data_IF_207799652336
#
_entry.id   IF_207799652336
#
_cell.length_a   1.000
_cell.length_b   1.000
_cell.length_c   1.000
_cell.angle_alpha   90.00
_cell.angle_beta   90.00
_cell.angle_gamma   90.00
#
_symmetry.space_group_name_H-M   'P 1'
#
loop_
_entity.id
_entity.type
_entity.pdbx_description
1 polymer ?
#
# COMPACT_ATOMS: atom_id res chain seq x y z
N UNK A 1 -41.71 32.81 -91.18
CA UNK A 1 -40.99 32.21 -90.01
C UNK A 1 -40.15 32.20 -89.42
N UNK A 2 -39.32 32.88 -88.94
CA UNK A 2 -38.28 33.71 -88.66
C UNK A 2 -37.25 32.63 -87.98
N UNK A 3 -35.95 32.19 -88.74
CA UNK A 3 -35.14 31.53 -88.31
C UNK A 3 -34.33 32.84 -87.50
N UNK A 4 -34.01 32.75 -85.81
CA UNK A 4 -32.79 33.62 -85.18
C UNK A 4 -31.86 32.64 -85.00
N UNK A 5 -30.73 33.04 -85.59
CA UNK A 5 -29.49 32.31 -85.79
C UNK A 5 -28.80 33.26 -84.37
N UNK A 6 -28.13 31.86 -83.68
CA UNK A 6 -27.45 32.07 -82.72
C UNK A 6 -26.26 32.78 -82.67
N UNK A 7 -25.73 33.39 -82.13
CA UNK A 7 -24.32 34.29 -82.07
C UNK A 7 -23.05 33.10 -81.42
N UNK A 8 -22.21 33.18 -82.73
CA UNK A 8 -21.18 32.25 -82.36
C UNK A 8 -20.14 33.11 -80.76
N UNK A 9 -19.49 31.67 -80.19
CA UNK A 9 -19.08 32.15 -79.32
C UNK A 9 -17.72 32.97 -79.79
N UNK A 10 -17.12 34.22 -79.20
CA UNK A 10 -15.63 34.79 -79.17
C UNK A 10 -14.45 33.18 -79.12
N UNK A 11 -13.68 33.63 -80.15
CA UNK A 11 -12.60 32.91 -80.10
C UNK A 11 -11.33 33.31 -78.71
N UNK A 12 -11.19 32.39 -78.29
CA UNK A 12 -10.03 33.16 -76.98
C UNK A 12 -8.57 33.21 -77.76
N UNK A 13 -8.06 34.71 -77.36
CA UNK A 13 -6.55 34.92 -77.81
C UNK A 13 -5.50 34.51 -77.44
N UNK A 14 -4.77 34.00 -77.87
CA UNK A 14 -3.88 33.27 -77.69
C UNK A 14 -2.93 34.57 -76.75
N UNK A 15 -2.75 34.15 -75.38
CA UNK A 15 -1.65 35.43 -74.70
C UNK A 15 -0.44 34.69 -75.01
N UNK A 16 0.37 35.04 -75.18
CA UNK A 16 1.95 34.90 -75.12
C UNK A 16 2.34 35.29 -73.65
N UNK A 17 2.23 34.11 -72.62
CA UNK A 17 3.45 34.28 -71.08
C UNK A 17 4.51 34.44 -71.63
N UNK A 18 5.45 35.15 -71.17
CA UNK A 18 6.58 35.47 -70.97
C UNK A 18 6.90 34.25 -70.14
N UNK A 19 7.59 32.97 -70.34
CA UNK A 19 8.20 32.35 -69.09
C UNK A 19 8.81 33.19 -68.40
N UNK A 20 8.60 33.68 -66.63
CA UNK A 20 9.55 34.09 -66.21
C UNK A 20 10.78 33.59 -66.22
N UNK A 21 12.01 34.48 -66.34
CA UNK A 21 13.75 34.15 -66.24
C UNK A 21 13.91 33.19 -65.15
N UNK A 22 14.70 32.06 -65.53
CA UNK A 22 15.41 31.34 -64.52
C UNK A 22 16.22 32.17 -63.47
N UNK A 23 15.38 31.96 -62.07
CA UNK A 23 16.60 32.56 -61.20
C UNK A 23 17.63 31.21 -60.69
N UNK A 24 18.55 31.66 -60.64
CA UNK A 24 19.87 31.02 -60.69
C UNK A 24 19.76 30.40 -59.07
N UNK A 25 19.85 29.44 -58.96
CA UNK A 25 19.40 28.71 -57.52
C UNK A 25 20.63 29.35 -56.88
N UNK A 26 20.38 29.88 -55.61
CA UNK A 26 20.78 30.46 -54.51
C UNK A 26 21.66 29.71 -53.80
N UNK A 27 23.13 30.37 -54.55
CA UNK A 27 24.57 29.68 -53.90
C UNK A 27 24.58 29.94 -52.37
N UNK A 28 24.41 28.84 -51.45
CA UNK A 28 25.07 28.77 -50.58
C UNK A 28 24.63 30.12 -49.85
N UNK A 29 23.61 29.85 -48.95
CA UNK A 29 23.32 30.81 -47.19
C UNK A 29 24.20 30.59 -46.57
N UNK A 30 25.45 31.65 -46.32
CA UNK A 30 26.12 31.53 -45.77
C UNK A 30 25.92 31.52 -43.98
N UNK A 31 24.35 32.14 -44.11
CA UNK A 31 24.02 31.73 -42.71
C UNK A 31 23.16 30.43 -42.03
N UNK A 32 22.83 29.63 -42.98
CA UNK A 32 22.45 28.73 -42.67
C UNK A 32 23.78 27.40 -41.76
N UNK A 33 23.00 27.76 -40.29
CA UNK A 33 23.44 26.94 -39.51
C UNK A 33 23.51 25.25 -39.67
N UNK A 34 24.31 25.10 -40.12
CA UNK A 34 24.59 23.72 -40.44
C UNK A 34 23.86 22.54 -38.84
N UNK A 35 22.97 22.06 -38.85
CA UNK A 35 21.92 21.29 -38.06
C UNK A 35 22.46 20.03 -38.53
N UNK A 36 23.11 19.19 -37.67
CA UNK A 36 23.77 18.13 -37.41
C UNK A 36 22.65 17.15 -37.45
N UNK A 37 22.68 16.22 -38.33
CA UNK A 37 21.41 15.38 -38.38
C UNK A 37 21.39 14.31 -36.83
N UNK A 38 20.01 14.30 -36.02
CA UNK A 38 19.97 13.85 -35.11
C UNK A 38 20.73 12.38 -34.92
N UNK A 39 21.78 12.17 -34.09
CA UNK A 39 21.84 10.52 -33.96
C UNK A 39 20.92 9.57 -34.27
N UNK A 40 21.43 8.92 -35.16
CA UNK A 40 20.75 7.32 -35.38
C UNK A 40 21.04 6.27 -34.23
N UNK A 41 19.94 6.52 -33.73
CA UNK A 41 19.44 5.62 -32.13
C UNK A 41 19.52 4.28 -33.36
N UNK A 42 20.79 3.83 -32.90
CA UNK A 42 21.09 1.90 -32.92
C UNK A 42 19.97 1.37 -31.88
N UNK A 43 19.26 0.56 -32.45
CA UNK A 43 18.18 -0.40 -31.99
C UNK A 43 18.64 -0.71 -30.78
N UNK A 44 18.68 -0.56 -29.87
CA UNK A 44 19.22 -1.24 -28.53
C UNK A 44 18.88 -2.56 -28.63
N UNK A 45 20.03 -3.36 -28.43
CA UNK A 45 19.76 -5.05 -28.87
C UNK A 45 18.22 -5.62 -27.95
N UNK A 46 17.59 -6.97 -29.02
CA UNK A 46 16.17 -7.12 -27.99
C UNK A 46 16.74 -7.37 -26.06
N UNK A 47 16.07 -7.20 -25.17
CA UNK A 47 16.60 -7.39 -23.79
C UNK A 47 15.76 -9.02 -24.22
N UNK A 48 16.96 -9.72 -23.19
CA UNK A 48 16.18 -11.06 -23.63
C UNK A 48 14.94 -11.73 -22.89
N UNK A 49 14.06 -12.57 -23.69
CA UNK A 49 12.95 -12.48 -23.41
C UNK A 49 13.55 -13.53 -21.96
N UNK A 50 12.96 -13.34 -20.80
CA UNK A 50 13.46 -14.33 -19.66
C UNK A 50 12.99 -15.55 -20.15
N UNK A 51 13.44 -16.34 -19.89
CA UNK A 51 12.82 -17.95 -20.48
C UNK A 51 12.08 -18.67 -18.57
N UNK A 52 10.98 -19.18 -19.17
CA UNK A 52 10.00 -19.40 -18.51
C UNK A 52 10.79 -20.43 -17.56
N UNK A 53 10.73 -19.78 -16.49
CA UNK A 53 10.94 -20.76 -15.12
C UNK A 53 10.71 -22.19 -15.07
N UNK A 54 11.02 -23.12 -15.27
CA UNK A 54 11.04 -24.79 -15.07
C UNK A 54 9.67 -24.86 -13.97
N UNK A 55 8.47 -25.25 -14.51
CA UNK A 55 7.33 -25.55 -13.39
C UNK A 55 7.92 -26.24 -11.92
N UNK A 56 7.33 -25.80 -11.18
CA UNK A 56 7.94 -26.40 -9.73
C UNK A 56 7.58 -27.66 -9.69
N UNK A 57 8.96 -28.38 -8.51
CA UNK A 57 8.50 -29.98 -8.92
C UNK A 57 7.28 -30.51 -6.99
N UNK A 58 7.21 -29.74 -6.67
CA UNK A 58 6.22 -29.51 -5.59
C UNK A 58 4.74 -28.69 -6.06
N UNK A 59 3.79 -29.35 -5.84
CA UNK A 59 2.39 -28.03 -5.67
C UNK A 59 1.80 -27.67 -4.57
N UNK A 60 1.58 -26.48 -4.40
CA UNK A 60 0.42 -26.46 -3.28
C UNK A 60 -0.72 -25.62 -3.66
N UNK A 61 -2.08 -26.14 -3.89
CA UNK A 61 -3.20 -25.96 -4.04
C UNK A 61 -4.29 -25.15 -3.39
N UNK A 62 -4.11 -25.36 -1.63
CA UNK A 62 -4.87 -24.07 -1.07
C UNK A 62 -4.02 -24.58 0.54
N UNK A 63 -4.28 -23.17 1.05
CA UNK A 63 -3.53 -23.06 2.72
C UNK A 63 -5.09 -22.26 3.01
N UNK A 64 -4.70 -23.24 4.29
CA UNK A 64 -6.14 -22.75 5.32
C UNK A 64 -5.58 -22.06 6.36
N UNK A 65 -5.44 -21.17 7.45
CA UNK A 65 -6.86 -20.29 6.79
C UNK A 65 -5.99 -19.24 5.80
N UNK A 66 -6.76 -18.68 4.85
CA UNK A 66 -6.34 -17.75 3.62
C UNK A 66 -5.94 -16.07 4.62
N UNK A 67 -7.26 -15.84 5.36
CA UNK A 67 -7.34 -14.75 5.81
C UNK A 67 -6.84 -14.58 7.65
N UNK A 68 -6.07 -13.91 8.42
CA UNK A 68 -5.73 -13.75 9.19
C UNK A 68 -5.69 -12.59 10.10
N UNK A 69 -6.47 -11.83 11.32
CA UNK A 69 -6.17 -11.12 11.81
C UNK A 69 -4.34 -10.73 12.15
N UNK A 70 -3.35 -9.85 11.84
CA UNK A 70 -2.30 -8.85 12.47
C UNK A 70 -2.75 -9.27 14.02
N UNK A 71 -0.94 -9.09 14.90
CA UNK A 71 -0.87 -8.84 16.25
C UNK A 71 -2.06 -10.22 16.50
N UNK A 72 -2.82 -11.25 16.08
CA UNK A 72 -3.14 -12.45 17.12
C UNK A 72 -2.37 -13.27 17.54
N UNK A 73 -2.30 -14.21 18.39
CA UNK A 73 -1.83 -15.90 19.16
C UNK A 73 -1.20 -16.63 17.77
N UNK A 74 -0.27 -17.34 18.09
CA UNK A 74 -0.01 -18.36 17.35
C UNK A 74 -1.39 -19.11 16.54
N UNK A 75 -1.40 -19.58 15.51
CA UNK A 75 -2.22 -20.25 14.73
C UNK A 75 -1.44 -21.16 13.85
N UNK A 76 -2.86 -22.49 13.81
CA UNK A 76 -2.27 -23.32 12.87
C UNK A 76 -2.30 -23.31 11.36
N UNK A 77 -1.10 -23.34 10.47
CA UNK A 77 -1.54 -23.23 9.23
C UNK A 77 -1.69 -24.79 8.08
N UNK A 78 -2.57 -24.83 7.69
CA UNK A 78 -2.75 -26.06 7.05
C UNK A 78 -2.48 -26.19 5.85
N UNK A 79 -1.57 -26.82 4.74
CA UNK A 79 -1.37 -27.02 3.48
C UNK A 79 -2.47 -27.78 2.98
N UNK A 80 -2.21 -27.76 1.74
CA UNK A 80 -2.85 -29.06 0.87
C UNK A 80 -2.22 -29.09 -0.51
N UNK A 81 -2.16 -29.89 -0.86
CA UNK A 81 -0.93 -29.79 -2.16
C UNK A 81 -0.52 -31.12 -3.12
N UNK A 82 0.30 -31.53 -3.57
CA UNK A 82 0.86 -32.52 -3.96
C UNK A 82 2.08 -33.14 -4.01
N UNK A 83 2.84 -34.34 -4.03
CA UNK A 83 4.21 -34.47 -3.91
C UNK A 83 4.84 -34.00 -2.79
N UNK A 84 4.42 -33.66 -1.80
CA UNK A 84 4.82 -33.61 -0.81
C UNK A 84 5.54 -34.81 0.12
N UNK A 85 7.15 -34.97 1.00
CA UNK A 85 7.90 -35.89 1.38
C UNK A 85 7.84 -35.32 3.11
N UNK A 86 8.36 -35.88 3.65
CA UNK A 86 8.66 -36.20 5.36
C UNK A 86 9.53 -35.19 5.45
N UNK A 87 10.19 -34.64 4.53
CA UNK A 87 11.34 -33.61 4.77
C UNK A 87 11.16 -32.30 3.98
N UNK A 88 9.89 -32.22 3.55
CA UNK A 88 9.32 -30.74 3.05
C UNK A 88 9.07 -30.02 4.21
N UNK A 89 9.29 -28.74 4.36
CA UNK A 89 9.28 -27.99 4.91
C UNK A 89 8.80 -26.55 4.67
N UNK A 90 7.70 -25.74 5.41
CA UNK A 90 6.90 -24.92 5.25
C UNK A 90 7.82 -23.38 5.51
N UNK A 91 7.83 -22.53 4.88
CA UNK A 91 8.55 -21.03 4.44
C UNK A 91 7.40 -20.09 4.39
N UNK A 92 7.53 -19.02 5.53
CA UNK A 92 6.70 -17.72 5.36
C UNK A 92 7.52 -16.48 5.50
N UNK A 93 7.24 -15.97 3.95
CA UNK A 93 8.62 -14.65 3.65
C UNK A 93 10.00 -15.32 3.95
N UNK A 94 10.75 -16.60 3.33
CA UNK A 94 11.71 -17.28 3.40
C UNK A 94 12.18 -17.77 4.68
N UNK A 95 11.44 -17.46 5.76
CA UNK A 95 11.22 -17.94 7.42
C UNK A 95 11.05 -19.65 7.18
N UNK A 96 11.94 -20.77 8.15
CA UNK A 96 11.02 -21.74 8.08
C UNK A 96 10.74 -21.90 9.30
N UNK A 97 9.04 -22.39 8.96
CA UNK A 97 8.04 -22.66 10.34
C UNK A 97 8.53 -24.18 10.86
N UNK A 98 7.91 -24.99 11.91
CA UNK A 98 7.80 -25.41 13.03
C UNK A 98 6.72 -26.87 11.56
N UNK A 99 7.40 -27.22 10.66
CA UNK A 99 6.38 -28.38 9.75
C UNK A 99 5.99 -29.56 10.45
N UNK A 100 4.99 -30.40 10.00
CA UNK A 100 4.59 -31.11 10.63
C UNK A 100 3.89 -32.09 9.14
N UNK A 101 4.52 -33.26 9.09
CA UNK A 101 4.14 -34.04 8.24
C UNK A 101 3.11 -35.00 8.03
N UNK A 102 2.05 -34.45 7.20
CA UNK A 102 0.55 -35.37 7.83
C UNK A 102 0.37 -36.33 6.67
N UNK A 103 1.11 -36.46 5.61
CA UNK A 103 1.06 -37.26 3.96
C UNK A 103 1.61 -36.31 2.79
N UNK A 104 1.41 -37.46 1.99
CA UNK A 104 2.07 -36.76 0.54
C UNK A 104 1.52 -35.57 0.24
N UNK A 105 -0.09 -35.72 0.49
CA UNK A 105 -0.84 -34.14 -0.41
C UNK A 105 -0.71 -33.40 1.12
N UNK A 106 -0.30 -33.32 2.30
CA UNK A 106 -1.29 -32.44 3.24
C UNK A 106 -0.13 -31.93 4.73
N UNK A 107 0.73 -30.80 4.50
CA UNK A 107 1.44 -30.23 5.68
C UNK A 107 0.62 -29.49 6.61
N UNK A 108 1.53 -29.51 7.52
CA UNK A 108 0.51 -28.41 8.92
C UNK A 108 1.58 -27.88 9.17
N UNK A 109 1.70 -26.64 9.64
CA UNK A 109 2.76 -25.75 10.55
C UNK A 109 2.17 -24.96 11.18
N UNK A 110 2.76 -24.89 12.72
CA UNK A 110 2.54 -23.34 13.34
C UNK A 110 3.11 -21.98 13.19
N UNK A 111 2.10 -21.30 12.88
CA UNK A 111 2.81 -19.64 12.34
C UNK A 111 3.01 -19.05 13.46
N UNK A 112 4.04 -18.55 14.40
CA UNK A 112 4.30 -17.88 15.25
C UNK A 112 3.17 -16.06 15.44
N UNK A 113 2.66 -15.69 16.13
CA UNK A 113 2.34 -14.04 16.27
C UNK A 113 3.51 -13.05 15.53
N UNK A 114 4.50 -13.57 16.06
CA UNK A 114 5.88 -12.72 15.13
C UNK A 114 5.77 -12.45 13.84
N UNK A 115 5.31 -13.53 13.35
CA UNK A 115 5.19 -13.47 11.72
C UNK A 115 3.69 -12.49 11.22
N UNK A 116 2.90 -12.40 11.66
CA UNK A 116 1.71 -12.12 11.49
C UNK A 116 1.63 -10.69 12.75
N UNK A 117 2.87 -10.24 12.54
CA UNK A 117 2.43 -8.62 13.70
C UNK A 117 2.26 -7.75 12.65
N UNK A 118 2.28 -7.43 12.11
CA UNK A 118 1.80 -6.26 11.06
C UNK A 118 0.70 -6.50 9.50
N UNK A 119 0.22 -5.98 9.27
CA UNK A 119 -0.94 -6.06 8.04
C UNK A 119 0.47 -6.55 6.78
N UNK A 120 -0.16 -6.98 5.87
CA UNK A 120 -0.41 -7.38 4.57
C UNK A 120 0.32 -9.12 4.60
N UNK A 121 0.27 -9.09 2.80
CA UNK A 121 -0.02 -10.33 1.93
C UNK A 121 1.73 -10.63 2.44
N UNK A 122 1.55 -12.23 3.16
CA UNK A 122 2.84 -13.33 3.29
C UNK A 122 2.90 -14.16 2.23
N UNK A 123 3.83 -14.03 1.94
CA UNK A 123 4.43 -15.30 0.68
C UNK A 123 4.22 -16.91 1.69
N UNK A 124 3.64 -17.84 1.10
CA UNK A 124 3.91 -19.35 1.80
C UNK A 124 4.50 -19.43 0.43
N UNK A 125 5.77 -20.86 0.83
CA UNK A 125 6.48 -21.59 0.00
C UNK A 125 6.42 -22.24 0.71
N UNK A 126 6.59 -23.92 0.42
CA UNK A 126 7.17 -25.31 0.41
C UNK A 126 8.37 -25.45 -0.33
N UNK A 127 9.00 -25.83 0.10
CA UNK A 127 10.48 -26.57 -0.46
C UNK A 127 11.33 -27.63 0.75
N UNK A 128 12.22 -28.16 0.26
CA UNK A 128 13.11 -29.05 1.20
C UNK A 128 14.42 -28.25 1.30
N UNK A 129 14.89 -28.67 2.41
CA UNK A 129 15.91 -28.05 3.52
C UNK A 129 17.08 -27.78 2.29
N UNK A 130 17.47 -28.52 1.48
CA UNK A 130 18.40 -28.75 0.16
C UNK A 130 18.07 -27.51 -0.83
N UNK A 131 16.73 -27.35 -0.16
CA UNK A 131 16.61 -26.47 -1.80
C UNK A 131 16.21 -26.78 -3.55
N UNK A 132 16.34 -28.07 -3.34
CA UNK A 132 16.43 -29.02 -4.66
C UNK A 132 14.86 -29.00 -4.70
N UNK A 133 13.60 -28.93 -4.32
CA UNK A 133 12.42 -29.40 -4.35
C UNK A 133 11.66 -27.97 -3.69
N UNK A 134 11.13 -27.38 -4.67
CA UNK A 134 10.53 -26.29 -4.01
C UNK A 134 8.37 -26.18 -4.64
N UNK A 135 7.64 -25.76 -4.13
CA UNK A 135 6.52 -25.22 -4.84
C UNK A 135 6.42 -23.88 -5.33
N UNK A 136 5.01 -23.48 -5.85
CA UNK A 136 4.47 -22.66 -6.37
C UNK A 136 3.95 -21.52 -5.02
N UNK A 137 4.31 -20.55 -4.94
CA UNK A 137 3.81 -19.39 -4.15
C UNK A 137 2.39 -19.54 -3.89
N UNK A 138 2.32 -19.88 -2.53
CA UNK A 138 1.13 -19.28 -1.82
C UNK A 138 0.73 -18.05 -1.12
N UNK A 139 -0.42 -17.50 -1.23
CA UNK A 139 -0.47 -16.41 -0.13
C UNK A 139 -1.25 -16.43 0.73
N UNK A 140 -0.88 -15.83 2.36
CA UNK A 140 -1.46 -16.04 3.66
C UNK A 140 -2.21 -14.06 3.80
N UNK A 141 -3.20 -14.02 3.37
CA UNK A 141 -3.65 -12.53 3.74
C UNK A 141 -3.22 -11.99 5.09
N UNK A 142 -2.47 -11.20 6.18
CA UNK A 142 -3.14 -10.72 7.19
C UNK A 142 -3.45 -9.03 7.11
N UNK A 143 -4.64 -9.33 7.47
CA UNK A 143 -5.65 -7.93 7.53
C UNK A 143 -5.63 -7.03 9.18
N UNK A 144 -5.74 -5.75 8.92
CA UNK A 144 -5.62 -5.19 10.22
C UNK A 144 -6.88 -6.02 11.18
N UNK A 145 -6.22 -5.56 12.77
CA UNK A 145 -7.44 -6.48 13.13
C UNK A 145 -8.63 -5.35 13.30
N UNK A 146 -9.82 -5.63 13.51
CA UNK A 146 -10.92 -4.96 14.01
C UNK A 146 -10.35 -3.71 15.13
N UNK A 147 -11.19 -2.61 15.13
CA UNK A 147 -10.88 -1.47 16.11
C UNK A 147 -11.94 -1.02 17.03
N UNK A 148 -12.19 -0.68 17.93
CA UNK A 148 -13.43 0.07 18.59
C UNK A 148 -13.61 1.05 17.71
N UNK A 149 -14.98 1.95 17.72
CA UNK A 149 -15.40 2.70 16.96
C UNK A 149 -16.01 3.78 17.75
N UNK A 150 -15.17 3.84 19.04
CA UNK A 150 -15.49 4.88 19.83
C UNK A 150 -14.48 5.85 20.10
N UNK A 151 -14.47 7.11 20.74
CA UNK A 151 -13.87 7.52 21.28
C UNK A 151 -14.20 8.21 22.69
N UNK A 152 -13.34 7.92 23.55
CA UNK A 152 -13.58 8.08 24.97
C UNK A 152 -13.48 9.48 25.40
N UNK A 153 -14.95 9.81 26.45
CA UNK A 153 -14.83 11.48 26.05
C UNK A 153 -14.97 11.60 27.36
N UNK A 154 -15.45 10.88 28.47
CA UNK A 154 -15.46 11.07 29.95
C UNK A 154 -15.74 10.01 30.71
N UNK A 155 -15.43 10.52 32.04
CA UNK A 155 -15.56 9.51 33.28
C UNK A 155 -16.32 10.14 34.44
N UNK A 156 -17.76 9.46 34.52
CA UNK A 156 -18.44 9.76 35.36
C UNK A 156 -18.36 8.84 36.86
N UNK A 157 -17.98 8.99 37.93
CA UNK A 157 -18.04 8.37 39.32
C UNK A 157 -16.32 8.47 39.67
N UNK A 158 -15.71 8.27 40.91
CA UNK A 158 -14.50 8.13 41.09
C UNK A 158 -14.18 7.37 42.29
N UNK A 159 -14.87 6.62 43.24
CA UNK A 159 -14.67 5.36 43.91
C UNK A 159 -14.53 4.00 43.31
N UNK A 160 -13.20 3.77 42.60
CA UNK A 160 -12.70 2.36 42.70
C UNK A 160 -13.65 1.00 42.43
N UNK A 161 -14.83 1.26 41.85
CA UNK A 161 -15.64 0.34 41.30
C UNK A 161 -16.71 0.40 40.64
N UNK A 162 -17.50 1.20 40.55
CA UNK A 162 -18.49 1.89 39.84
C UNK A 162 -18.17 3.02 38.93
N UNK A 163 -17.31 3.26 38.09
CA UNK A 163 -16.72 4.10 37.36
C UNK A 163 -17.11 3.96 35.97
N UNK A 164 -18.23 4.93 35.87
CA UNK A 164 -19.06 4.74 34.38
C UNK A 164 -18.04 5.22 33.32
N UNK A 165 -17.71 4.95 31.80
CA UNK A 165 -16.64 6.03 30.89
C UNK A 165 -17.96 6.11 30.13
N UNK A 166 -17.44 7.47 29.43
CA UNK A 166 -18.61 7.42 28.18
C UNK A 166 -18.22 7.59 26.95
N UNK A 167 -18.46 6.61 26.32
CA UNK A 167 -18.03 6.34 25.07
C UNK A 167 -18.47 7.19 23.77
N UNK A 168 -17.95 8.13 23.04
CA UNK A 168 -18.95 8.66 21.62
C UNK A 168 -18.53 7.31 20.57
N UNK A 169 -19.71 7.19 20.11
CA UNK A 169 -19.82 6.67 18.42
C UNK A 169 -19.21 7.14 17.54
N UNK A 170 -18.27 6.66 16.67
CA UNK A 170 -17.75 7.92 16.22
C UNK A 170 -18.41 7.87 14.52
N UNK A 171 -19.56 7.15 14.22
CA UNK A 171 -20.34 6.90 13.21
C UNK A 171 -22.00 7.68 13.23
N UNK A 172 -22.69 7.23 14.71
CA UNK A 172 -23.55 7.82 14.97
C UNK A 172 -23.68 9.36 16.00
N UNK A 173 -22.41 9.19 16.55
CA UNK A 173 -22.08 10.49 17.55
C UNK A 173 -22.69 10.40 18.91
N UNK A 174 -23.68 9.67 19.21
CA UNK A 174 -24.14 8.75 20.27
C UNK A 174 -23.05 8.63 21.46
N UNK A 175 -23.60 8.90 22.58
CA UNK A 175 -23.09 8.33 23.56
C UNK A 175 -23.59 7.30 24.42
N UNK A 176 -22.48 6.85 25.07
CA UNK A 176 -23.10 5.47 25.42
C UNK A 176 -22.00 4.98 26.72
N UNK A 177 -23.06 5.19 27.86
CA UNK A 177 -22.35 4.91 28.71
C UNK A 177 -22.08 3.13 29.03
N UNK A 178 -20.47 3.38 29.87
CA UNK A 178 -20.05 1.29 30.05
C UNK A 178 -19.12 1.86 31.26
N UNK A 179 -19.42 0.46 31.79
CA UNK A 179 -18.86 -0.13 33.21
C UNK A 179 -17.63 -0.74 32.81
N UNK A 180 -16.69 -1.27 33.83
CA UNK A 180 -16.30 -2.69 33.76
C UNK A 180 -16.55 -3.87 33.70
N UNK A 181 -16.54 -4.61 32.66
CA UNK A 181 -17.11 -6.20 32.51
C UNK A 181 -17.72 -5.71 31.39
N UNK A 182 -18.79 -4.95 30.50
CA UNK A 182 -19.39 -4.45 29.66
C UNK A 182 -18.88 -4.79 28.22
N UNK A 183 -19.49 -5.11 27.29
CA UNK A 183 -19.00 -5.36 25.83
C UNK A 183 -20.07 -4.41 25.24
N UNK A 184 -19.22 -3.37 24.24
CA UNK A 184 -19.51 -2.48 23.12
C UNK A 184 -19.48 -3.16 21.92
N UNK A 185 -20.64 -3.12 21.65
CA UNK A 185 -20.70 -3.75 19.52
C UNK A 185 -20.72 -5.16 19.42
N UNK A 186 -20.95 -5.77 21.06
CA UNK A 186 -20.92 -6.96 20.86
C UNK A 186 -19.42 -7.95 20.83
N UNK A 187 -18.15 -7.07 20.88
CA UNK A 187 -17.64 -7.79 20.33
C UNK A 187 -16.20 -6.84 21.83
N UNK A 188 -16.08 -5.84 21.71
CA UNK A 188 -14.80 -5.14 22.40
C UNK A 188 -15.59 -5.68 24.07
N UNK A 189 -14.90 -5.66 25.50
CA UNK A 189 -15.07 -5.94 26.78
C UNK A 189 -14.17 -4.80 26.81
N UNK A 190 -14.84 -3.87 27.80
CA UNK A 190 -14.01 -3.33 29.07
C UNK A 190 -13.50 -3.88 30.08
N UNK A 191 -12.09 -3.79 30.15
CA UNK A 191 -11.43 -4.37 30.93
C UNK A 191 -10.53 -3.52 31.87
N UNK A 192 -10.33 -1.89 31.77
CA UNK A 192 -9.98 -0.96 32.72
C UNK A 192 -10.78 0.28 32.27
N UNK A 193 -10.68 1.30 32.88
CA UNK A 193 -11.14 2.88 33.16
C UNK A 193 -10.24 3.27 34.26
N UNK A 194 -9.96 4.64 33.34
CA UNK A 194 -9.35 5.25 34.22
C UNK A 194 -9.47 6.93 33.65
N UNK A 195 -8.89 7.76 34.57
CA UNK A 195 -9.10 9.45 33.48
C UNK A 195 -8.46 9.62 32.89
N UNK A 196 -7.25 8.94 32.02
CA UNK A 196 -6.65 8.88 31.55
C UNK A 196 -7.33 8.10 30.03
N UNK A 197 -7.47 6.85 29.93
CA UNK A 197 -7.81 6.00 28.82
C UNK A 197 -8.52 5.14 29.62
N UNK A 198 -9.76 4.57 28.52
CA UNK A 198 -10.30 3.05 28.57
C UNK A 198 -9.66 2.10 27.90
N UNK A 199 -9.84 0.67 28.29
CA UNK A 199 -8.70 -0.65 27.99
C UNK A 199 -10.12 -1.44 27.73
N UNK A 200 -10.06 -1.60 26.00
CA UNK A 200 -10.99 -2.34 25.86
C UNK A 200 -10.37 -3.92 25.37
N UNK A 201 -10.79 -5.33 25.48
CA UNK A 201 -9.85 -6.48 24.66
C UNK A 201 -11.01 -6.75 23.79
N UNK A 202 -10.70 -7.21 22.37
CA UNK A 202 -11.80 -8.10 21.62
C UNK A 202 -11.87 -9.02 21.95
N UNK A 203 -13.13 -10.10 22.39
CA UNK A 203 -13.47 -10.95 22.73
C UNK A 203 -13.04 -12.11 22.10
N UNK A 204 -12.73 -12.03 20.58
CA UNK A 204 -12.69 -13.00 19.69
C UNK A 204 -11.13 -13.26 19.09
N UNK A 205 -10.42 -12.11 19.06
CA UNK A 205 -9.14 -11.87 18.85
C UNK A 205 -8.26 -12.06 19.77
N UNK A 206 -8.41 -11.39 21.05
CA UNK A 206 -7.97 -11.26 22.88
C UNK A 206 -6.72 -9.63 22.56
N UNK A 207 -7.41 -9.41 21.45
CA UNK A 207 -6.42 -7.77 21.40
C UNK A 207 -6.72 -6.74 21.85
N UNK A 208 -5.86 -6.03 22.93
CA UNK A 208 -5.90 -4.85 23.84
C UNK A 208 -5.96 -3.58 22.69
N UNK A 209 -6.93 -3.06 23.00
CA UNK A 209 -7.14 -1.64 22.36
C UNK A 209 -7.52 -0.97 23.60
N UNK A 210 -6.24 0.29 23.60
CA UNK A 210 -6.34 1.52 24.37
C UNK A 210 -7.33 2.75 24.01
N UNK A 211 -8.00 3.31 24.55
CA UNK A 211 -8.74 4.73 24.15
C UNK A 211 -8.01 5.75 24.36
N UNK A 212 -7.25 6.63 24.64
CA UNK A 212 -7.10 7.91 25.12
C UNK A 212 -8.56 8.34 25.36
N UNK A 213 -8.72 9.41 26.65
CA UNK A 213 -9.41 10.38 26.87
C UNK A 213 -9.18 11.83 26.15
N UNK A 214 -10.42 11.99 25.02
CA UNK A 214 -10.29 13.07 24.29
C UNK A 214 -11.14 13.77 24.70
N UNK A 215 -10.16 15.03 24.91
CA UNK A 215 -11.28 16.54 25.73
C UNK A 215 -11.62 16.93 23.86
N UNK A 216 -13.09 17.37 23.99
CA UNK A 216 -13.00 18.07 22.72
C UNK A 216 -12.51 19.50 23.04
N UNK A 217 -11.52 19.62 21.75
CA UNK A 217 -10.82 21.01 21.84
C UNK A 217 -9.02 20.60 21.46
N UNK A 218 -8.39 19.86 21.79
CA UNK A 218 -7.33 19.22 21.58
C UNK A 218 -7.11 18.34 20.12
N UNK A 219 -6.87 18.80 19.65
CA UNK A 219 -5.96 18.54 18.05
C UNK A 219 -4.88 17.74 18.55
N UNK A 220 -4.47 16.26 18.18
CA UNK A 220 -3.08 16.17 18.31
C UNK A 220 -2.49 17.04 17.61
N UNK A 221 -1.48 17.31 18.82
CA UNK A 221 -0.11 18.73 18.45
C UNK A 221 0.43 17.93 17.54
N UNK A 222 0.85 18.89 16.10
CA UNK A 222 2.16 18.88 15.40
C UNK A 222 2.86 18.98 16.36
N UNK A 223 4.27 18.77 15.76
CA UNK A 223 5.92 18.61 16.56
C UNK A 223 5.48 19.70 17.23
N UNK A 224 6.20 19.66 18.52
CA UNK A 224 5.82 20.63 19.55
C UNK A 224 7.58 21.71 18.90
N UNK A 225 7.45 22.88 18.56
CA UNK A 225 8.34 23.87 18.46
C UNK A 225 9.20 23.54 19.66
N UNK A 226 10.20 23.24 19.74
CA UNK A 226 11.24 23.40 21.30
C UNK A 226 11.47 25.36 21.36
N UNK A 227 11.64 25.79 22.04
CA UNK A 227 11.41 26.97 23.02
C UNK A 227 13.17 27.60 22.96
N UNK A 228 13.20 28.57 21.37
CA UNK A 228 14.40 28.88 21.55
C UNK A 228 14.72 29.42 22.41
N UNK A 229 16.36 29.48 23.39
CA UNK A 229 16.21 30.17 24.25
C UNK A 229 16.87 31.44 23.62
N UNK A 230 16.78 32.57 24.28
CA UNK A 230 17.17 33.42 23.99
C UNK A 230 18.57 33.81 23.77
N UNK A 231 19.33 33.68 22.97
CA UNK A 231 20.37 34.50 22.64
C UNK A 231 20.84 36.11 23.31
N UNK A 232 21.91 35.51 24.81
CA UNK A 232 22.34 36.43 25.36
C UNK A 232 23.86 37.15 24.57
N UNK A 233 23.32 37.97 24.09
CA UNK A 233 24.58 38.86 23.35
C UNK A 233 24.90 39.69 24.51
N UNK A 234 25.93 39.32 24.84
CA UNK A 234 27.34 39.50 25.71
C UNK A 234 27.95 40.54 24.47
N UNK A 235 27.55 42.33 25.70
CA UNK A 235 27.71 43.25 24.68
C UNK A 235 29.28 43.68 25.07
N UNK A 236 30.73 43.22 24.47
CA UNK A 236 31.73 43.65 24.62
C UNK A 236 32.03 45.59 25.21
N UNK A 237 31.89 45.67 26.35
CA UNK A 237 32.12 47.72 26.45
C UNK A 237 33.38 48.14 26.53
N UNK A 238 34.11 47.99 25.44
CA UNK A 238 35.32 48.66 25.81
C UNK A 238 35.13 49.94 26.12
N UNK A 239 35.47 50.87 27.04
CA UNK A 239 36.01 51.90 27.25
C UNK A 239 37.51 51.95 28.21
N UNK A 240 38.45 53.37 27.20
CA UNK A 240 39.77 53.78 27.60
C UNK A 240 39.59 54.79 28.19
N UNK A 241 40.63 54.14 29.28
CA UNK A 241 41.55 55.39 29.86
C UNK A 241 41.89 54.96 31.20
#
# INVERSE_FOLDING_TARGET
MREEASPLPPSPIPVDDPSPPAVPEASRNIFAYYVPPPPVQKPAPPTPTPTPAPPPPLTVSSVSPTNVYARTSDFKLDIAGDKFTPQTRIYIDGRELETRYLGPQQLSATVPAAAIAYEGARQIVVRTPDGTLYSNPATLNVAAPPVPNYTYVGLVGGQRYNDTAILKDKNSKNLVNVQRGDTVSGRFRVTSISQREIVLVDTNLRIKHTLPLTTEGTTPGGPQRMPQQPVTTDGDGDDPQ
#
